data_IF_484186534963
#
_entry.id   IF_484186534963
#
_cell.length_a   1.000
_cell.length_b   1.000
_cell.length_c   1.000
_cell.angle_alpha   90.00
_cell.angle_beta   90.00
_cell.angle_gamma   90.00
#
_symmetry.space_group_name_H-M   'P 1'
#
loop_
_entity.id
_entity.type
_entity.pdbx_description
1 polymer ?
#
# COMPACT_ATOMS: atom_id res chain seq x y z
N UNK A 1 -1.46 -14.39 35.13
CA UNK A 1 -1.92 -13.62 34.81
C UNK A 1 -0.52 -12.62 33.93
N UNK A 2 -0.18 -13.20 32.90
CA UNK A 2 0.53 -12.48 31.66
C UNK A 2 0.31 -11.28 31.70
N UNK A 3 0.91 -10.16 32.33
CA UNK A 3 0.62 -8.26 31.65
C UNK A 3 1.30 -8.81 30.04
N UNK A 4 0.31 -9.38 29.20
CA UNK A 4 0.39 -9.05 27.82
C UNK A 4 0.32 -6.97 27.87
N UNK A 5 1.24 -6.34 27.76
CA UNK A 5 1.63 -5.53 27.26
C UNK A 5 0.53 -4.49 26.81
N UNK A 6 0.27 -3.38 26.74
CA UNK A 6 -0.72 -2.49 25.98
C UNK A 6 -0.62 -2.53 24.68
N UNK A 7 -1.27 -3.02 23.42
CA UNK A 7 -1.52 -3.47 22.61
C UNK A 7 -0.88 -1.83 21.22
N UNK A 8 -1.32 -0.86 21.88
CA UNK A 8 -0.84 0.31 21.36
C UNK A 8 0.49 0.67 21.77
N UNK A 9 1.31 0.16 22.81
CA UNK A 9 2.65 0.20 22.96
C UNK A 9 3.33 -0.91 22.24
N UNK A 10 3.20 -2.37 21.89
CA UNK A 10 3.48 -2.83 20.99
C UNK A 10 3.64 -3.80 19.88
N UNK A 11 1.99 -2.32 19.12
CA UNK A 11 2.20 -2.74 18.12
C UNK A 11 2.92 -2.29 16.92
N UNK A 12 2.89 -2.46 16.02
CA UNK A 12 4.23 -1.81 14.94
C UNK A 12 3.12 -1.52 13.59
N UNK A 13 3.23 -0.17 13.06
CA UNK A 13 2.25 -0.03 11.31
C UNK A 13 3.37 -0.59 10.45
N UNK A 14 4.53 -0.79 11.02
CA UNK A 14 5.71 -0.80 9.72
C UNK A 14 5.66 -2.48 9.26
N UNK A 15 5.13 -2.44 8.13
CA UNK A 15 5.04 -3.84 7.28
C UNK A 15 6.68 -4.52 6.60
N UNK A 16 7.04 -5.67 7.31
CA UNK A 16 8.06 -6.11 6.47
C UNK A 16 7.71 -6.38 5.03
N UNK A 17 8.68 -6.56 4.13
CA UNK A 17 8.67 -7.41 2.42
C UNK A 17 7.68 -8.41 2.71
N UNK A 18 7.91 -9.37 3.40
CA UNK A 18 7.69 -10.58 3.29
C UNK A 18 6.06 -11.03 4.04
N UNK A 19 5.63 -9.86 4.81
CA UNK A 19 4.27 -9.40 5.29
C UNK A 19 3.64 -8.92 4.20
N UNK A 20 4.29 -8.10 3.53
CA UNK A 20 3.78 -7.34 2.08
C UNK A 20 3.34 -8.33 1.30
N UNK A 21 3.96 -9.50 0.96
CA UNK A 21 4.05 -10.14 -0.47
C UNK A 21 2.86 -11.46 0.01
N UNK A 22 2.91 -11.42 1.22
CA UNK A 22 1.46 -12.47 1.90
C UNK A 22 0.45 -11.73 1.86
N UNK A 23 0.09 -10.63 2.34
CA UNK A 23 -0.97 -9.44 2.72
C UNK A 23 -1.76 -9.30 0.61
N UNK A 24 -0.81 -9.54 -0.15
CA UNK A 24 -0.62 -9.16 -1.35
C UNK A 24 -1.34 -10.64 -2.32
N UNK A 25 -0.43 -11.50 -1.83
CA UNK A 25 -1.38 -12.95 -2.47
C UNK A 25 -2.69 -13.15 -2.25
N UNK A 26 -3.46 -12.61 -0.75
CA UNK A 26 -4.48 -13.21 0.06
C UNK A 26 -5.35 -11.95 -0.92
N UNK A 27 -5.14 -10.96 -0.95
CA UNK A 27 -5.86 -9.41 -1.43
C UNK A 27 -6.14 -9.57 -2.70
N UNK A 28 -5.01 -10.19 -3.72
CA UNK A 28 -5.16 -10.56 -5.34
C UNK A 28 -5.96 -11.47 -5.75
N UNK A 29 -6.30 -12.27 -5.06
CA UNK A 29 -7.39 -13.67 -4.78
C UNK A 29 -8.96 -13.25 -5.21
N UNK A 30 -9.49 -11.84 -4.55
CA UNK A 30 -10.47 -11.87 -4.77
C UNK A 30 -10.80 -11.68 -6.45
N UNK A 31 -11.86 -12.68 -6.94
CA UNK A 31 -11.97 -12.88 -7.70
C UNK A 31 -12.83 -12.02 -8.38
N UNK A 32 -12.89 -10.98 -9.55
CA UNK A 32 -13.55 -9.79 -9.92
C UNK A 32 -12.68 -8.66 -9.89
N UNK A 33 -11.64 -8.43 -9.04
CA UNK A 33 -10.34 -7.27 -9.06
C UNK A 33 -9.63 -7.13 -10.67
N UNK A 34 -10.20 -5.96 -11.47
CA UNK A 34 -9.63 -5.41 -12.53
C UNK A 34 -7.69 -5.50 -11.89
N UNK A 35 -7.08 -5.83 -12.60
CA UNK A 35 -4.96 -5.43 -12.21
C UNK A 35 -4.58 -4.64 -13.76
N UNK A 36 -4.18 -3.36 -13.32
CA UNK A 36 -3.29 -2.81 -14.81
C UNK A 36 -2.38 -3.73 -15.03
N UNK A 37 -1.61 -3.76 -16.24
CA UNK A 37 -0.26 -3.97 -16.63
C UNK A 37 0.66 -3.94 -15.64
N UNK A 38 1.89 -4.52 -16.15
CA UNK A 38 3.25 -4.61 -15.02
C UNK A 38 3.34 -3.72 -15.26
N UNK A 39 3.60 -2.87 -16.99
CA UNK A 39 3.95 -1.50 -17.00
C UNK A 39 3.42 -0.34 -16.54
N UNK A 40 2.62 -0.39 -16.37
CA UNK A 40 1.47 0.92 -15.54
C UNK A 40 1.77 0.74 -13.86
N UNK A 41 1.75 -0.79 -13.46
CA UNK A 41 1.59 -0.99 -12.30
C UNK A 41 3.43 -0.21 -11.73
N UNK A 42 4.22 -0.43 -12.76
CA UNK A 42 5.69 -0.06 -12.00
C UNK A 42 5.91 1.48 -12.24
N UNK A 43 5.19 2.11 -13.58
CA UNK A 43 5.18 3.73 -13.59
C UNK A 43 4.56 4.16 -12.26
N UNK A 44 3.37 3.74 -12.02
CA UNK A 44 2.16 4.24 -10.38
C UNK A 44 3.27 4.33 -9.66
N UNK A 45 3.73 3.07 -9.49
CA UNK A 45 5.00 2.47 -7.92
C UNK A 45 5.87 3.79 -8.33
N UNK A 46 7.07 4.00 -9.47
CA UNK A 46 7.55 4.82 -9.47
C UNK A 46 7.96 6.21 -8.88
N UNK A 47 6.23 6.54 -9.35
CA UNK A 47 6.00 8.11 -8.82
C UNK A 47 5.87 8.04 -7.21
N UNK A 48 5.21 6.87 -6.64
CA UNK A 48 5.14 6.66 -5.55
C UNK A 48 6.25 6.61 -4.70
N UNK A 49 7.06 6.38 -4.82
CA UNK A 49 8.66 5.64 -4.27
C UNK A 49 9.55 7.15 -4.62
N UNK A 50 9.34 8.11 -5.31
CA UNK A 50 9.68 9.26 -5.28
C UNK A 50 8.93 10.15 -4.37
N UNK A 51 7.88 9.98 -3.91
CA UNK A 51 6.67 10.90 -3.46
C UNK A 51 6.94 11.33 -1.87
N UNK A 52 7.03 12.70 -1.47
CA UNK A 52 7.29 12.92 -0.11
C UNK A 52 6.29 12.85 0.96
N UNK A 53 5.43 12.26 0.51
CA UNK A 53 3.84 11.58 1.23
C UNK A 53 3.85 10.25 1.54
N UNK A 54 4.78 9.54 1.05
CA UNK A 54 5.02 7.96 1.37
C UNK A 54 5.51 7.45 2.69
N UNK A 55 5.07 7.06 3.81
CA UNK A 55 5.39 6.74 4.70
C UNK A 55 5.92 5.65 4.87
N UNK A 56 6.97 5.11 5.36
CA UNK A 56 7.95 3.81 5.20
C UNK A 56 7.65 3.10 4.34
N UNK A 57 7.76 3.80 3.29
CA UNK A 57 8.47 2.70 1.67
C UNK A 57 7.55 2.15 1.20
N UNK A 58 5.96 2.34 2.27
CA UNK A 58 4.48 1.65 1.76
C UNK A 58 3.26 2.29 1.75
N UNK A 59 2.82 3.31 2.88
CA UNK A 59 1.99 3.64 2.85
C UNK A 59 2.05 5.04 2.45
N UNK A 60 0.56 5.37 2.02
CA UNK A 60 0.29 7.04 1.74
C UNK A 60 -0.33 7.32 2.47
N UNK A 61 0.18 8.92 3.05
CA UNK A 61 -0.56 9.64 4.06
C UNK A 61 -1.53 10.26 3.35
N UNK A 62 -2.30 10.61 2.83
CA UNK A 62 -3.25 10.82 2.37
C UNK A 62 -4.94 9.61 2.14
N UNK A 63 -4.05 8.81 1.46
CA UNK A 63 -5.55 7.29 1.55
C UNK A 63 -4.84 6.61 3.06
N UNK A 64 -3.68 6.14 3.50
CA UNK A 64 -3.68 5.39 4.48
C UNK A 64 -3.31 4.13 3.71
N UNK A 65 -3.43 3.87 2.48
CA UNK A 65 -3.17 2.58 1.47
C UNK A 65 -2.00 2.08 1.46
N UNK A 66 -1.56 0.93 1.67
CA UNK A 66 -0.66 0.39 0.75
C UNK A 66 -0.77 0.78 -0.25
N UNK A 67 0.79 1.42 -1.04
CA UNK A 67 0.50 1.67 -2.12
C UNK A 67 0.77 0.95 -3.27
N UNK A 68 1.66 -0.07 -3.05
CA UNK A 68 2.04 -1.46 -3.85
C UNK A 68 0.96 -2.16 -4.51
N UNK A 69 -0.33 -2.20 -3.30
CA UNK A 69 -1.65 -2.63 -3.65
C UNK A 69 -2.47 -1.78 -4.15
N UNK A 70 -2.68 -0.50 -3.66
CA UNK A 70 -3.52 0.87 -4.71
C UNK A 70 -2.83 0.44 -5.83
N UNK A 71 -1.82 1.13 -6.44
CA UNK A 71 -1.15 1.14 -7.39
C UNK A 71 -1.46 -0.30 -8.64
N UNK A 72 -1.62 -1.64 -8.29
CA UNK A 72 -1.82 -2.34 -8.99
C UNK A 72 -3.79 -2.92 -9.06
N UNK A 73 -4.23 -1.83 -8.28
CA UNK A 73 -5.67 -2.19 -9.05
C UNK A 73 -6.08 -0.92 -10.00
N UNK A 74 -6.81 -1.39 -11.22
CA UNK A 74 -7.23 -0.39 -12.29
C UNK A 74 -8.08 0.84 -12.29
N UNK A 75 -8.92 0.50 -10.82
CA UNK A 75 -10.06 1.22 -10.69
C UNK A 75 -9.47 2.33 -9.40
N UNK A 76 -8.32 2.08 -9.44
CA UNK A 76 -7.40 3.27 -8.27
C UNK A 76 -7.01 4.45 -8.94
N UNK A 77 -6.83 5.60 -8.55
CA UNK A 77 -6.23 6.68 -8.72
C UNK A 77 -5.18 7.01 -7.72
N UNK A 78 -3.95 7.88 -7.77
CA UNK A 78 -3.53 8.87 -6.97
C UNK A 78 -4.33 9.38 -6.14
N UNK A 79 -4.45 9.28 -4.43
CA UNK A 79 -5.34 10.47 -3.42
C UNK A 79 -4.85 11.70 -3.54
N UNK A 80 -3.51 12.35 -3.88
CA UNK A 80 -3.12 13.40 -3.69
C UNK A 80 -4.21 14.60 -4.47
N UNK A 81 -4.85 15.42 -3.58
CA UNK A 81 -6.05 16.50 -3.60
C UNK A 81 -5.69 17.27 -4.59
N UNK A 82 -4.74 17.53 -4.90
CA UNK A 82 -4.41 18.72 -6.47
C UNK A 82 -4.34 18.14 -7.82
N UNK A 83 -2.87 17.19 -7.71
CA UNK A 83 -2.42 16.68 -9.25
C UNK A 83 -2.79 15.39 -8.81
N UNK A 84 -3.30 14.53 -8.96
CA UNK A 84 -3.12 13.21 -9.02
C UNK A 84 -2.13 13.01 -9.80
N UNK A 85 -1.02 11.82 -8.91
CA UNK A 85 0.59 11.86 -9.71
C UNK A 85 0.85 10.89 -10.86
N UNK A 86 -0.71 9.75 -10.87
CA UNK A 86 -0.98 8.94 -11.99
C UNK A 86 -2.60 9.07 -11.69
#
# INVERSE_FOLDING_TARGET
MENIGCKGCTATVRLTQEEMDKIFGETMRVKNVKLVTEDEYNNRLDKCMSCEYLDYGTTCRFCGCIVQIRAKLAGSGCPYPYEPRW
#
